data_IF_733940274703
#
_entry.id   IF_733940274703
#
_cell.length_a   1.000
_cell.length_b   1.000
_cell.length_c   1.000
_cell.angle_alpha   90.00
_cell.angle_beta   90.00
_cell.angle_gamma   90.00
#
_symmetry.space_group_name_H-M   'P 1'
#
loop_
_entity.id
_entity.type
_entity.pdbx_description
1 polymer ?
#
# COMPACT_ATOMS: atom_id res chain seq x y z
N UNK A 1 34.48 -1.53 7.79
CA UNK A 1 34.78 -0.40 7.03
C UNK A 1 33.68 -0.54 6.09
N UNK A 2 32.87 -0.08 5.50
CA UNK A 2 31.77 -0.21 4.75
C UNK A 2 32.71 -0.36 3.19
N UNK A 3 32.48 -1.17 2.65
CA UNK A 3 32.92 -1.85 1.22
C UNK A 3 32.26 -1.90 0.20
N UNK A 4 32.03 -1.53 -1.04
CA UNK A 4 31.28 -1.51 -1.99
C UNK A 4 32.19 -3.17 -2.99
N UNK A 5 30.87 -3.81 -2.99
CA UNK A 5 31.27 -5.21 -3.36
C UNK A 5 30.37 -5.48 -4.68
N UNK A 6 30.76 -5.83 -6.08
CA UNK A 6 30.09 -5.98 -7.58
C UNK A 6 29.81 -7.38 -7.35
N UNK A 7 28.46 -7.59 -7.65
CA UNK A 7 28.26 -8.77 -8.29
C UNK A 7 26.99 -9.09 -9.13
N UNK A 8 27.05 -9.54 -10.09
CA UNK A 8 26.36 -9.64 -10.94
C UNK A 8 24.53 -9.51 -10.95
N UNK A 9 23.93 -8.86 -11.76
CA UNK A 9 22.40 -9.37 -11.45
C UNK A 9 22.14 -10.43 -12.44
N UNK A 10 22.03 -11.35 -11.69
CA UNK A 10 21.70 -12.89 -12.35
C UNK A 10 19.96 -13.42 -11.69
N UNK A 11 19.29 -14.10 -12.45
CA UNK A 11 18.33 -14.57 -12.29
C UNK A 11 18.65 -16.44 -11.12
N UNK A 12 18.03 -15.86 -9.85
CA UNK A 12 18.13 -17.45 -9.15
C UNK A 12 17.69 -18.80 -9.56
N UNK A 13 18.47 -19.59 -9.40
CA UNK A 13 18.08 -20.78 -10.04
C UNK A 13 17.96 -21.53 -8.20
N UNK A 14 16.89 -21.86 -7.78
CA UNK A 14 16.95 -22.71 -6.70
C UNK A 14 16.67 -24.07 -6.70
N UNK A 15 17.05 -24.76 -5.88
CA UNK A 15 17.00 -26.31 -5.91
C UNK A 15 15.00 -26.63 -5.84
N UNK A 16 15.33 -27.80 -6.35
CA UNK A 16 13.06 -28.10 -5.91
C UNK A 16 12.86 -27.95 -4.47
N UNK A 17 13.35 -28.30 -3.82
CA UNK A 17 13.09 -28.71 -2.27
C UNK A 17 13.36 -27.19 -1.48
N UNK A 18 14.05 -26.35 -2.38
CA UNK A 18 13.89 -24.71 -1.71
C UNK A 18 12.84 -24.48 -1.45
N UNK A 19 12.00 -23.85 -0.13
CA UNK A 19 11.40 -23.24 0.56
C UNK A 19 10.77 -21.60 -0.29
N UNK A 20 11.83 -21.44 -1.00
CA UNK A 20 11.24 -19.92 -2.13
C UNK A 20 10.29 -21.01 -3.34
N UNK A 21 10.62 -22.28 -3.87
CA UNK A 21 10.28 -23.14 -4.58
C UNK A 21 8.32 -22.88 -4.11
N UNK A 22 8.24 -23.19 -2.83
CA UNK A 22 7.17 -23.56 -2.10
C UNK A 22 6.02 -21.93 -2.53
N UNK A 23 6.81 -21.11 -1.96
CA UNK A 23 6.23 -19.55 -1.61
C UNK A 23 5.48 -18.91 -3.33
N UNK A 24 6.77 -19.50 -4.09
CA UNK A 24 6.51 -19.08 -5.24
C UNK A 24 5.51 -19.38 -6.07
N UNK A 25 5.00 -20.52 -5.83
CA UNK A 25 4.03 -21.71 -6.32
C UNK A 25 2.62 -21.29 -6.17
N UNK A 26 2.74 -20.58 -4.45
CA UNK A 26 1.68 -20.26 -3.56
C UNK A 26 0.81 -19.09 -4.54
N UNK A 27 1.70 -18.07 -4.41
CA UNK A 27 1.70 -16.72 -4.87
C UNK A 27 1.41 -16.64 -6.83
N UNK A 28 1.98 -17.99 -7.08
CA UNK A 28 1.47 -17.74 -8.70
C UNK A 28 0.04 -18.63 -8.68
N UNK A 29 -0.37 -19.20 -8.06
CA UNK A 29 -1.77 -19.50 -7.58
C UNK A 29 -2.44 -18.62 -7.17
N UNK A 30 -2.50 -17.34 -6.08
CA UNK A 30 -2.69 -15.95 -5.62
C UNK A 30 -3.55 -15.37 -6.52
N UNK A 31 -1.69 -15.03 -7.85
CA UNK A 31 -1.68 -14.06 -9.22
C UNK A 31 -2.30 -14.32 -9.88
N UNK A 32 -3.21 -16.02 -10.90
CA UNK A 32 -3.97 -16.27 -11.36
C UNK A 32 -5.77 -16.32 -10.56
N UNK A 33 -5.43 -16.43 -9.18
CA UNK A 33 -7.23 -16.18 -9.10
C UNK A 33 -7.66 -15.48 -9.18
N UNK A 34 -8.08 -15.64 -10.11
CA UNK A 34 -9.91 -14.38 -10.57
C UNK A 34 -11.09 -14.90 -10.23
N UNK A 35 -10.76 -14.20 -8.79
CA UNK A 35 -12.38 -14.47 -7.94
C UNK A 35 -12.62 -13.42 -7.36
N UNK A 36 -13.53 -12.79 -8.36
CA UNK A 36 -14.45 -11.54 -8.27
C UNK A 36 -15.20 -11.90 -6.38
N UNK A 37 -14.14 -11.39 -5.66
CA UNK A 37 -14.82 -11.43 -4.33
C UNK A 37 -16.42 -10.79 -4.29
N UNK A 38 -16.63 -11.23 -3.24
CA UNK A 38 -18.27 -10.40 -2.99
C UNK A 38 -18.53 -9.26 -2.74
N UNK A 39 -17.38 -8.89 -2.29
CA UNK A 39 -17.47 -7.28 -1.57
C UNK A 39 -17.57 -6.44 -2.91
N UNK A 40 -18.36 -5.61 -2.90
CA UNK A 40 -18.56 -4.71 -3.89
C UNK A 40 -17.25 -3.69 -4.05
N UNK A 41 -17.21 -3.40 -5.66
CA UNK A 41 -16.37 -2.58 -6.12
C UNK A 41 -16.03 -1.26 -5.27
N UNK A 42 -16.89 -0.94 -4.99
CA UNK A 42 -17.32 0.26 -3.86
C UNK A 42 -16.97 0.51 -2.94
N UNK A 43 -16.78 -0.44 -2.47
CA UNK A 43 -16.85 -0.54 -1.02
C UNK A 43 -15.03 -1.01 -0.89
N UNK A 44 -14.78 -1.70 -1.66
CA UNK A 44 -13.36 -2.61 -1.84
C UNK A 44 -12.32 -1.32 -2.04
N UNK A 45 -12.62 -0.26 -3.20
CA UNK A 45 -12.08 0.95 -3.02
C UNK A 45 -11.56 2.01 -1.96
N UNK A 46 -13.09 1.82 -1.20
CA UNK A 46 -12.34 2.38 0.19
C UNK A 46 -11.52 1.84 0.95
N UNK A 47 -11.69 0.77 0.83
CA UNK A 47 -10.74 0.13 1.80
C UNK A 47 -9.21 0.17 1.30
N UNK A 48 -9.26 0.03 -0.18
CA UNK A 48 -7.70 0.25 -0.71
C UNK A 48 -7.13 1.66 -0.76
N UNK A 49 -7.93 2.82 -0.19
CA UNK A 49 -7.90 4.23 0.01
C UNK A 49 -7.24 4.34 1.54
N UNK A 50 -8.06 3.24 1.86
CA UNK A 50 -7.19 3.51 3.51
C UNK A 50 -5.96 2.50 3.22
N UNK A 51 -5.68 1.57 3.06
CA UNK A 51 -4.36 0.84 2.81
C UNK A 51 -3.29 1.66 1.98
N UNK A 52 -3.60 2.55 1.09
CA UNK A 52 -2.73 3.49 0.64
C UNK A 52 -2.37 4.72 1.20
N UNK A 53 -2.87 5.31 2.32
CA UNK A 53 -2.86 5.75 3.68
C UNK A 53 -1.98 5.31 4.55
N UNK A 54 -2.14 3.67 5.06
CA UNK A 54 -1.31 3.34 5.84
C UNK A 54 -0.11 3.30 4.98
N UNK A 55 0.16 2.50 4.06
CA UNK A 55 1.22 2.08 3.15
C UNK A 55 2.26 3.07 3.32
N UNK A 56 1.56 4.82 3.08
CA UNK A 56 2.51 5.72 2.80
C UNK A 56 2.95 6.37 4.06
N UNK A 57 2.19 6.03 5.33
CA UNK A 57 2.43 6.25 6.70
C UNK A 57 3.67 5.24 6.97
N UNK A 58 3.68 4.27 6.59
CA UNK A 58 4.69 3.21 6.75
C UNK A 58 5.97 3.36 6.14
N UNK A 59 5.49 3.90 4.80
CA UNK A 59 6.76 3.69 4.11
C UNK A 59 7.53 5.08 4.88
N UNK A 60 6.77 6.01 5.01
CA UNK A 60 7.76 7.54 5.45
C UNK A 60 8.31 7.08 6.80
N UNK A 61 7.55 6.21 7.80
CA UNK A 61 7.87 5.73 9.19
C UNK A 61 9.55 5.31 9.02
N UNK A 62 9.63 3.88 7.99
CA UNK A 62 10.81 3.89 8.08
C UNK A 62 11.91 4.70 7.38
N UNK A 63 11.77 5.77 6.60
CA UNK A 63 12.61 7.06 6.82
C UNK A 63 13.01 7.66 8.04
N UNK A 64 11.79 7.89 9.23
CA UNK A 64 12.32 8.45 10.84
C UNK A 64 11.19 9.81 10.41
N UNK A 65 9.75 9.03 10.08
CA UNK A 65 8.93 10.10 9.90
C UNK A 65 8.12 9.73 10.92
N UNK A 66 7.74 10.97 12.22
CA UNK A 66 6.65 10.88 13.17
C UNK A 66 5.35 10.86 13.09
N UNK A 67 5.07 11.00 12.33
CA UNK A 67 3.13 11.29 12.07
C UNK A 67 3.12 10.22 12.67
N UNK A 68 1.75 10.32 13.76
CA UNK A 68 1.16 8.98 14.18
C UNK A 68 0.24 8.69 13.33
N UNK A 69 -0.46 7.37 13.29
CA UNK A 69 -1.82 7.19 12.66
C UNK A 69 -3.12 8.10 12.78
N UNK A 70 -3.22 8.26 14.63
CA UNK A 70 -4.17 8.99 14.33
C UNK A 70 -4.35 10.84 13.92
N UNK A 71 -3.27 11.10 13.99
CA UNK A 71 -2.90 12.37 13.59
C UNK A 71 -2.73 12.58 12.09
N UNK A 72 -2.85 11.59 11.29
CA UNK A 72 -2.64 11.36 9.97
C UNK A 72 -4.10 10.89 9.71
N UNK A 73 -5.12 10.41 10.43
CA UNK A 73 -6.70 10.05 9.94
C UNK A 73 -7.22 11.48 10.02
N UNK A 74 -6.53 12.46 11.23
CA UNK A 74 -7.65 13.64 11.42
C UNK A 74 -6.92 14.54 10.55
N UNK A 75 -5.81 14.72 9.71
CA UNK A 75 -5.75 15.01 9.01
C UNK A 75 -6.51 15.52 7.21
N UNK A 76 -6.35 14.19 7.25
CA UNK A 76 -8.02 13.68 6.55
C UNK A 76 -9.38 13.74 6.70
N UNK A 77 -9.28 13.94 7.89
CA UNK A 77 -10.89 14.21 8.13
C UNK A 77 -11.25 15.57 8.56
N UNK A 78 -10.45 16.46 8.70
CA UNK A 78 -10.65 17.92 8.71
C UNK A 78 -10.80 18.35 7.69
N UNK A 79 -10.09 18.32 6.44
CA UNK A 79 -10.09 18.97 5.55
C UNK A 79 -8.82 19.85 5.63
N UNK A 80 -7.85 19.78 4.75
CA UNK A 80 -6.90 20.54 4.99
C UNK A 80 -7.16 22.51 5.01
N UNK A 81 -7.87 23.05 6.08
CA UNK A 81 -7.16 24.60 5.70
C UNK A 81 -5.95 25.35 5.96
N UNK A 82 -5.51 24.49 6.57
CA UNK A 82 -3.60 24.83 6.27
C UNK A 82 -2.98 23.66 5.18
N UNK A 83 -1.90 24.53 5.23
CA UNK A 83 -0.64 23.88 4.17
C UNK A 83 -0.12 22.55 4.75
N UNK A 84 0.03 21.40 4.30
CA UNK A 84 0.70 20.01 4.99
C UNK A 84 2.36 20.37 5.41
N UNK A 85 1.92 20.18 6.56
CA UNK A 85 3.31 19.82 7.27
C UNK A 85 4.64 19.02 6.31
N UNK A 86 5.78 19.00 6.51
CA UNK A 86 6.46 18.71 5.53
C UNK A 86 6.47 17.21 5.57
N UNK A 87 6.37 16.52 7.50
CA UNK A 87 6.17 15.20 7.15
C UNK A 87 4.55 14.44 6.47
N UNK A 88 3.43 15.51 6.37
CA UNK A 88 2.28 15.32 6.10
C UNK A 88 2.62 15.16 4.40
N UNK A 89 3.08 16.06 3.76
CA UNK A 89 3.96 16.32 2.85
C UNK A 89 4.27 14.90 2.21
N UNK A 90 4.84 14.34 2.75
CA UNK A 90 5.60 13.14 2.34
C UNK A 90 5.03 11.88 2.07
N UNK A 91 3.89 11.62 3.29
CA UNK A 91 2.58 10.71 2.99
C UNK A 91 1.94 10.98 1.48
N UNK A 92 1.70 12.37 1.50
CA UNK A 92 0.81 12.42 0.14
C UNK A 92 1.83 12.29 -0.69
N UNK A 93 2.61 12.93 -1.03
CA UNK A 93 3.45 12.43 -2.19
C UNK A 93 3.98 11.18 -2.21
N UNK A 94 4.34 9.87 -1.13
CA UNK A 94 3.92 8.45 -1.61
C UNK A 94 2.29 7.95 -1.93
N UNK A 95 1.40 8.55 -1.68
CA UNK A 95 -0.23 8.82 -2.21
C UNK A 95 -0.10 9.16 -3.52
N UNK A 96 0.59 9.97 -3.99
CA UNK A 96 0.31 10.71 -5.28
C UNK A 96 1.16 9.58 -6.47
N UNK A 97 2.37 8.81 -5.32
CA UNK A 97 3.24 8.24 -6.81
C UNK A 97 2.91 7.05 -6.94
N UNK A 98 1.57 6.43 -5.86
CA UNK A 98 0.92 5.04 -5.94
C UNK A 98 -0.23 5.31 -7.03
N UNK A 99 -1.05 6.48 -6.86
CA UNK A 99 -1.76 7.08 -8.12
C UNK A 99 -1.21 6.80 -9.62
N UNK A 100 0.08 7.67 -9.26
CA UNK A 100 0.51 7.84 -10.70
C UNK A 100 1.06 6.10 -11.36
N UNK A 101 1.25 5.27 -10.49
CA UNK A 101 1.61 3.65 -10.76
C UNK A 101 0.54 3.46 -11.63
N UNK A 102 -0.36 3.59 -10.43
CA UNK A 102 -1.65 2.66 -11.24
C UNK A 102 -2.61 3.66 -12.46
N UNK A 103 -2.12 4.56 -12.61
CA UNK A 103 -2.45 5.75 -14.09
C UNK A 103 -1.59 5.13 -15.14
N UNK A 104 -0.63 4.95 -15.03
CA UNK A 104 1.01 4.75 -16.19
C UNK A 104 1.17 3.90 -16.62
N UNK A 105 0.55 2.26 -15.61
CA UNK A 105 0.94 0.94 -16.33
C UNK A 105 -0.03 -0.06 -15.72
N UNK A 106 0.04 -1.01 -17.26
CA UNK A 106 -0.99 -2.09 -17.20
C UNK A 106 0.41 -3.43 -16.61
N UNK A 107 -0.42 -4.48 -16.80
CA UNK A 107 0.19 -5.68 -16.80
C UNK A 107 1.18 -6.23 -17.98
N UNK A 108 2.20 -6.51 -18.04
CA UNK A 108 2.88 -6.62 -18.93
C UNK A 108 4.09 -5.62 -19.49
N UNK A 109 3.23 -4.56 -19.25
CA UNK A 109 4.18 -3.20 -19.63
C UNK A 109 5.18 -3.05 -18.98
N UNK A 110 6.59 -2.59 -20.41
CA UNK A 110 7.44 -2.33 -19.85
C UNK A 110 7.85 -1.16 -19.22
N UNK A 111 9.06 -1.25 -17.96
CA UNK A 111 9.21 -0.37 -17.37
C UNK A 111 10.56 0.58 -17.92
N UNK A 112 10.85 2.36 -17.57
CA UNK A 112 11.72 2.18 -17.85
C UNK A 112 12.61 3.37 -16.83
N UNK A 113 13.74 3.71 -17.37
CA UNK A 113 14.46 4.64 -16.07
C UNK A 113 13.56 6.11 -15.78
N UNK A 114 13.02 6.27 -16.71
CA UNK A 114 12.28 7.89 -16.73
C UNK A 114 10.98 7.69 -16.29
N UNK A 115 10.32 6.27 -15.90
CA UNK A 115 9.64 6.29 -14.80
C UNK A 115 9.75 5.96 -13.95
N UNK A 116 11.01 5.31 -13.41
CA UNK A 116 11.79 5.16 -12.45
C UNK A 116 12.11 6.91 -11.27
N UNK A 117 12.56 7.45 -12.59
CA UNK A 117 13.12 9.18 -12.21
C UNK A 117 11.64 10.04 -12.09
N UNK A 118 10.31 9.45 -12.74
CA UNK A 118 9.29 10.48 -12.53
C UNK A 118 8.23 9.73 -10.50
N UNK A 119 8.57 8.51 -10.83
CA UNK A 119 8.43 8.54 -9.06
C UNK A 119 9.60 8.65 -8.46
N UNK A 120 10.62 8.72 -8.28
CA UNK A 120 11.36 9.68 -7.48
C UNK A 120 11.18 10.93 -7.23
N UNK A 121 10.72 11.65 -8.20
CA UNK A 121 10.51 13.14 -8.47
C UNK A 121 9.66 13.52 -7.62
N UNK A 122 8.51 13.04 -8.25
CA UNK A 122 7.04 12.83 -7.30
C UNK A 122 7.11 12.59 -5.89
N UNK A 123 8.35 11.69 -5.40
CA UNK A 123 8.35 11.46 -4.16
C UNK A 123 9.12 12.39 -3.06
N UNK A 124 10.10 13.21 -3.59
CA UNK A 124 10.82 14.48 -2.74
C UNK A 124 10.33 15.48 -3.00
N UNK A 125 9.32 15.83 -3.56
CA UNK A 125 8.46 17.17 -4.46
C UNK A 125 8.02 17.71 -3.36
N UNK A 126 9.00 19.30 -3.60
CA UNK A 126 8.29 20.08 -2.19
C UNK A 126 8.78 19.50 -0.83
N UNK A 127 9.82 18.88 -0.28
CA UNK A 127 9.88 18.16 0.95
C UNK A 127 11.12 18.83 1.48
N UNK A 128 11.43 19.23 2.38
CA UNK A 128 12.46 20.57 3.39
C UNK A 128 13.89 19.22 3.39
N UNK A 129 13.01 18.66 4.66
CA UNK A 129 13.93 17.02 5.06
C UNK A 129 14.84 16.40 4.31
N UNK A 130 13.28 15.54 3.91
CA UNK A 130 12.90 14.42 3.55
C UNK A 130 13.24 14.51 1.45
N UNK A 131 13.44 15.57 1.52
CA UNK A 131 14.13 16.44 0.29
C UNK A 131 15.17 15.73 -0.72
N UNK A 132 15.19 16.00 -2.21
CA UNK A 132 16.12 15.51 -3.17
C UNK A 132 16.56 17.12 -3.49
N UNK A 133 17.41 17.66 -3.94
CA UNK A 133 17.93 19.11 -4.71
C UNK A 133 18.31 18.59 -6.25
N UNK A 134 17.71 17.42 -6.66
CA UNK A 134 17.87 17.25 -7.79
C UNK A 134 16.77 16.84 -8.40
N UNK A 135 15.14 16.29 -7.79
CA UNK A 135 14.20 15.48 -8.12
C UNK A 135 14.42 14.98 -9.28
N UNK A 136 14.20 13.62 -9.58
CA UNK A 136 14.40 13.05 -11.08
C UNK A 136 15.62 12.74 -11.60
N UNK A 137 16.90 13.46 -11.25
CA UNK A 137 18.16 12.93 -11.37
C UNK A 137 19.32 11.66 -10.49
N UNK A 138 20.09 11.28 -11.07
CA UNK A 138 20.96 10.44 -10.57
C UNK A 138 21.73 10.92 -9.81
N UNK A 139 22.23 10.88 -8.98
CA UNK A 139 23.35 11.58 -7.93
C UNK A 139 24.63 11.91 -8.44
N UNK A 140 24.89 12.72 -8.44
CA UNK A 140 26.24 13.46 -8.85
C UNK A 140 27.24 13.25 -7.64
N UNK A 141 27.27 12.73 -6.43
CA UNK A 141 28.00 12.61 -5.11
C UNK A 141 27.90 11.22 -4.74
N UNK A 142 29.31 11.05 -4.30
CA UNK A 142 29.18 9.70 -3.38
C UNK A 142 28.17 10.05 -2.03
N UNK A 143 27.56 8.83 -1.89
CA UNK A 143 26.45 8.56 -0.91
C UNK A 143 27.13 7.42 0.29
N UNK A 144 26.74 7.56 1.20
CA UNK A 144 27.02 6.29 2.34
C UNK A 144 25.61 6.34 2.78
N UNK A 145 25.00 4.60 3.15
CA UNK A 145 24.08 4.58 3.61
C UNK A 145 23.98 4.54 4.90
N UNK A 146 22.82 5.25 5.52
CA UNK A 146 23.37 5.11 6.97
C UNK A 146 23.28 3.78 7.76
N UNK A 147 23.81 3.26 8.86
CA UNK A 147 23.71 2.15 9.55
C UNK A 147 24.03 1.12 8.79
N UNK A 148 24.77 1.40 7.67
CA UNK A 148 24.77 0.20 6.32
C UNK A 148 26.47 -0.05 6.68
N UNK A 149 26.45 -1.58 6.16
CA UNK A 149 27.95 -2.06 6.05
C UNK A 149 28.37 -1.31 4.35
N UNK A 150 26.92 -1.74 3.78
CA UNK A 150 27.54 -1.70 2.17
C UNK A 150 27.87 -0.25 2.22
N UNK A 151 28.45 -0.08 1.04
CA UNK A 151 28.74 1.01 -0.08
C UNK A 151 28.42 1.24 -1.41
N UNK A 152 27.66 2.02 -1.45
CA UNK A 152 27.05 2.18 -3.13
C UNK A 152 27.90 2.22 -4.23
N UNK A 153 28.00 1.78 -5.45
CA UNK A 153 28.61 2.10 -6.24
C UNK A 153 29.35 3.46 -6.67
N UNK A 154 30.06 3.41 -7.71
CA UNK A 154 30.87 5.03 -7.56
C UNK A 154 29.09 6.00 -8.74
N UNK A 155 29.25 7.06 -8.29
CA UNK A 155 28.21 8.13 -9.01
C UNK A 155 28.40 7.86 -10.56
N UNK A 156 29.54 7.69 -11.32
CA UNK A 156 29.79 7.51 -12.66
C UNK A 156 29.21 5.81 -13.40
N UNK A 157 28.63 5.01 -12.41
CA UNK A 157 28.51 3.86 -12.75
C UNK A 157 27.12 3.54 -12.33
N UNK A 158 27.04 4.83 -11.55
CA UNK A 158 25.14 4.89 -11.54
C UNK A 158 24.29 4.39 -12.82
N UNK A 159 24.23 4.67 -13.86
CA UNK A 159 23.43 4.96 -14.66
C UNK A 159 23.43 3.43 -15.35
N UNK A 160 24.75 2.75 -15.39
CA UNK A 160 24.68 1.35 -16.17
C UNK A 160 24.43 0.66 -15.26
N UNK A 161 24.67 0.29 -14.55
CA UNK A 161 23.91 -0.45 -13.01
C UNK A 161 22.27 0.18 -13.14
N UNK A 162 21.41 0.82 -13.87
CA UNK A 162 19.80 1.54 -13.69
C UNK A 162 19.58 1.02 -14.73
N UNK A 163 20.15 0.88 -15.92
CA UNK A 163 20.50 -0.03 -17.44
C UNK A 163 20.11 -1.12 -17.24
N UNK A 164 21.00 -2.14 -16.67
CA UNK A 164 20.81 -3.19 -15.95
C UNK A 164 20.03 -3.86 -15.44
N UNK A 165 19.54 -3.10 -14.31
CA UNK A 165 18.46 -3.10 -13.80
C UNK A 165 17.03 -2.88 -14.26
N UNK A 166 16.73 -2.23 -15.34
CA UNK A 166 15.73 -1.62 -15.86
C UNK A 166 15.35 -2.57 -17.34
N UNK A 167 16.92 -3.26 -17.72
CA UNK A 167 16.63 -4.42 -18.97
C UNK A 167 16.16 -6.08 -17.99
N UNK A 168 16.56 -6.22 -17.08
CA UNK A 168 16.67 -7.08 -16.28
C UNK A 168 14.57 -7.55 -16.15
N UNK A 169 14.08 -6.57 -15.63
CA UNK A 169 13.09 -6.61 -15.45
C UNK A 169 12.10 -6.84 -16.28
N UNK A 170 12.90 -5.86 -17.86
CA UNK A 170 11.51 -6.20 -18.39
C UNK A 170 12.16 -7.16 -19.52
N UNK A 171 13.46 -8.42 -19.13
CA UNK A 171 14.01 -9.23 -20.15
C UNK A 171 12.71 -10.38 -20.07
N UNK A 172 12.41 -10.79 -21.30
CA UNK A 172 10.94 -12.16 -21.18
C UNK A 172 11.47 -13.34 -20.61
N UNK A 173 11.17 -13.74 -19.83
CA UNK A 173 11.35 -14.85 -19.18
C UNK A 173 9.66 -15.53 -18.74
N UNK A 174 10.18 -16.99 -18.72
CA UNK A 174 9.32 -17.79 -18.07
C UNK A 174 8.11 -17.07 -17.06
N UNK A 175 7.05 -17.04 -16.93
CA UNK A 175 6.48 -16.38 -16.19
C UNK A 175 6.82 -16.73 -14.04
N UNK A 176 7.03 -17.68 -14.66
CA UNK A 176 7.66 -18.34 -12.96
C UNK A 176 8.81 -17.54 -12.26
N UNK A 177 9.56 -17.11 -13.15
CA UNK A 177 10.65 -15.91 -12.49
C UNK A 177 10.50 -14.97 -12.14
N UNK A 178 8.86 -14.20 -12.97
CA UNK A 178 8.37 -12.62 -12.23
C UNK A 178 8.77 -12.51 -10.82
N UNK A 179 8.25 -12.90 -10.12
CA UNK A 179 8.48 -12.74 -8.73
C UNK A 179 9.59 -12.65 -7.69
N UNK A 180 10.89 -13.47 -8.24
CA UNK A 180 12.00 -13.46 -7.83
C UNK A 180 12.56 -12.21 -8.46
N UNK A 181 12.24 -11.80 -9.80
CA UNK A 181 12.58 -10.42 -10.29
C UNK A 181 12.25 -9.65 -9.19
N UNK A 182 11.43 -9.02 -8.90
CA UNK A 182 10.24 -8.54 -7.81
C UNK A 182 11.04 -8.26 -6.94
N UNK A 183 11.49 -9.32 -6.31
CA UNK A 183 12.23 -9.47 -4.78
C UNK A 183 14.15 -9.00 -5.39
N UNK A 184 14.26 -9.53 -6.10
CA UNK A 184 15.91 -9.25 -6.67
C UNK A 184 16.30 -7.39 -7.18
N UNK A 185 15.29 -7.09 -7.52
CA UNK A 185 15.22 -5.62 -8.71
C UNK A 185 14.77 -5.10 -7.01
N UNK A 186 14.37 -5.41 -6.00
CA UNK A 186 14.05 -4.54 -4.99
C UNK A 186 15.54 -4.23 -4.25
N UNK A 187 16.24 -5.35 -4.11
CA UNK A 187 17.83 -5.32 -3.19
C UNK A 187 18.37 -4.26 -4.22
N UNK A 188 18.57 -4.81 -6.06
CA UNK A 188 19.42 -4.01 -6.04
C UNK A 188 18.98 -2.61 -6.56
N UNK A 189 18.08 -2.22 -6.67
CA UNK A 189 17.80 -0.53 -6.65
C UNK A 189 18.43 -0.16 -5.56
N UNK A 190 18.49 -1.05 -4.02
CA UNK A 190 18.55 -0.14 -2.26
C UNK A 190 20.19 -0.35 -3.07
N UNK A 191 21.06 -1.77 -3.41
CA UNK A 191 22.42 -1.53 -3.35
C UNK A 191 23.09 -0.74 -4.63
N UNK A 192 22.61 -0.05 -5.46
CA UNK A 192 22.83 1.21 -6.67
C UNK A 192 22.75 2.23 -5.94
N UNK A 193 21.46 2.10 -5.08
CA UNK A 193 21.31 3.83 -4.22
C UNK A 193 21.51 4.85 -5.19
N UNK A 194 20.55 5.27 -5.91
CA UNK A 194 20.73 6.21 -7.25
C UNK A 194 20.46 7.53 -7.33
N UNK A 195 20.06 7.70 -6.02
CA UNK A 195 19.66 9.40 -5.72
C UNK A 195 20.29 9.66 -4.62
N UNK A 196 19.95 11.23 -4.37
CA UNK A 196 20.59 12.01 -3.19
C UNK A 196 20.19 11.34 -1.91
N UNK A 197 18.59 11.42 -2.28
CA UNK A 197 17.39 10.80 -1.17
C UNK A 197 16.65 10.18 -1.92
N UNK A 198 15.16 9.97 -1.14
CA UNK A 198 14.26 9.39 -1.25
C UNK A 198 14.32 7.84 -2.13
N UNK A 199 15.49 7.08 -2.16
CA UNK A 199 15.72 5.73 -2.40
C UNK A 199 14.97 4.68 -1.63
N UNK A 200 15.15 4.63 -0.40
CA UNK A 200 13.93 3.70 -0.04
C UNK A 200 12.06 4.15 0.04
N UNK A 201 12.04 5.33 0.09
CA UNK A 201 10.60 5.33 -0.68
C UNK A 201 10.19 4.75 -2.58
N UNK A 202 10.78 5.41 -3.17
CA UNK A 202 11.39 4.67 -4.02
C UNK A 202 11.15 2.95 -4.77
N UNK A 203 11.90 2.28 -3.94
CA UNK A 203 12.45 1.24 -3.92
C UNK A 203 11.16 0.62 -3.46
N UNK A 204 10.26 0.50 -2.57
CA UNK A 204 8.96 -0.09 -2.03
C UNK A 204 7.98 0.75 -3.26
N UNK A 205 8.21 1.70 -3.87
CA UNK A 205 7.01 2.21 -4.94
C UNK A 205 7.47 1.04 -6.35
N UNK A 206 8.64 1.04 -6.95
CA UNK A 206 9.18 0.43 -7.90
C UNK A 206 8.73 -1.30 -7.42
N UNK A 207 8.67 -1.70 -6.12
CA UNK A 207 8.42 -2.90 -5.79
C UNK A 207 6.85 -3.42 -6.24
N UNK A 208 5.99 -1.94 -5.99
CA UNK A 208 4.58 -2.26 -6.26
C UNK A 208 4.64 -1.88 -7.70
N UNK A 209 5.00 -1.26 -8.61
CA UNK A 209 4.80 -1.32 -9.30
C UNK A 209 5.10 -2.55 -10.57
N UNK A 210 6.03 -3.08 -9.96
CA UNK A 210 6.48 -4.66 -10.17
C UNK A 210 5.31 -6.02 -10.05
N UNK A 211 4.92 -6.04 -9.37
CA UNK A 211 4.08 -6.49 -8.72
C UNK A 211 2.73 -6.49 -9.74
N UNK A 212 2.31 -5.24 -10.24
CA UNK A 212 1.19 -5.04 -11.19
C UNK A 212 2.15 -5.47 -12.53
N UNK A 213 2.89 -5.05 -13.18
CA UNK A 213 4.20 -5.37 -14.04
C UNK A 213 3.73 -6.85 -14.48
N UNK A 214 3.90 -7.65 -13.35
CA UNK A 214 4.07 -9.29 -13.10
C UNK A 214 2.67 -9.66 -13.46
N UNK A 215 1.76 -9.02 -13.05
CA UNK A 215 -0.03 -9.53 -13.16
C UNK A 215 -0.73 -9.83 -11.74
N UNK A 216 -0.34 -9.04 -11.29
CA UNK A 216 -1.00 -8.52 -9.62
C UNK A 216 -2.08 -7.88 -10.51
N UNK A 217 -3.69 -7.74 -10.23
CA UNK A 217 -4.29 -6.60 -10.87
C UNK A 217 -4.39 -6.12 -9.59
N UNK A 218 -4.88 -4.36 -10.10
CA UNK A 218 -5.26 -3.50 -8.94
C UNK A 218 -6.48 -2.69 -9.36
N UNK A 219 -7.17 -2.83 -10.61
CA UNK A 219 -8.22 -1.95 -11.20
C UNK A 219 -9.15 -3.01 -10.89
N UNK A 220 -9.64 -4.01 -10.50
CA UNK A 220 -11.08 -4.60 -10.83
C UNK A 220 -11.11 -5.95 -9.46
N UNK A 221 -11.51 -5.31 -8.55
CA UNK A 221 -11.47 -5.95 -7.14
C UNK A 221 -10.13 -6.48 -6.86
N UNK A 222 -9.06 -6.44 -7.04
CA UNK A 222 -7.36 -6.42 -7.16
C UNK A 222 -7.23 -6.72 -5.91
N UNK A 223 -6.56 -7.50 -5.83
CA UNK A 223 -6.33 -8.08 -4.13
C UNK A 223 -4.78 -7.37 -3.98
N UNK A 224 -4.27 -6.37 -4.31
CA UNK A 224 -3.33 -6.15 -4.47
C UNK A 224 -3.03 -4.50 -3.91
N UNK A 225 -1.86 -4.41 -2.83
CA UNK A 225 -1.75 -3.41 -2.08
C UNK A 225 -0.41 -3.63 -1.75
N UNK A 226 0.14 -2.00 -1.56
CA UNK A 226 1.65 -1.62 -1.67
C UNK A 226 1.97 -2.74 -0.65
N UNK A 227 2.90 -3.63 -0.81
CA UNK A 227 3.53 -4.56 -0.01
C UNK A 227 4.55 -3.75 1.44
N UNK A 228 4.46 -2.59 1.29
CA UNK A 228 5.35 -1.47 2.55
C UNK A 228 4.94 -2.67 3.71
N UNK A 229 3.91 -2.83 3.89
CA UNK A 229 3.83 -3.81 5.80
C UNK A 229 4.90 -4.64 5.37
N UNK A 230 5.63 -5.41 4.48
CA UNK A 230 6.56 -6.47 4.43
C UNK A 230 7.74 -5.61 5.11
N UNK A 231 7.88 -4.46 4.62
CA UNK A 231 9.28 -3.71 4.77
C UNK A 231 9.22 -2.80 6.57
N UNK A 232 7.92 -2.94 7.09
CA UNK A 232 7.53 -1.63 8.04
C UNK A 232 7.32 -1.99 9.28
N UNK A 233 6.93 -3.61 9.05
CA UNK A 233 6.53 -4.26 10.55
C UNK A 233 7.68 -4.70 11.35
N UNK A 234 8.89 -4.93 10.83
CA UNK A 234 10.14 -5.03 11.94
C UNK A 234 11.40 -4.07 10.66
N UNK A 235 11.74 -3.28 11.10
CA UNK A 235 13.09 -2.20 10.25
C UNK A 235 14.19 -3.08 10.52
N UNK A 236 14.22 -3.71 11.42
CA UNK A 236 15.68 -4.16 11.65
C UNK A 236 16.31 -5.18 11.04
N UNK A 237 14.89 -6.39 11.13
CA UNK A 237 15.04 -7.53 10.33
C UNK A 237 14.69 -7.08 9.07
N UNK A 238 14.32 -5.96 8.36
CA UNK A 238 14.45 -5.62 6.85
C UNK A 238 15.67 -5.11 6.34
N UNK A 239 16.47 -4.34 7.42
CA UNK A 239 17.64 -3.70 6.91
C UNK A 239 18.85 -5.21 7.27
N UNK A 240 18.71 -6.18 8.37
CA UNK A 240 19.55 -7.46 8.75
C UNK A 240 19.18 -8.14 7.04
N UNK A 241 18.48 -8.25 6.29
CA UNK A 241 18.37 -9.40 5.36
C UNK A 241 18.70 -8.78 4.26
N UNK A 242 18.83 -7.20 3.78
CA UNK A 242 19.39 -6.15 2.80
C UNK A 242 21.16 -6.84 3.03
N UNK A 243 21.62 -6.20 4.11
CA UNK A 243 22.62 -6.57 4.71
C UNK A 243 23.17 -8.27 3.90
N UNK A 244 22.22 -8.86 4.57
CA UNK A 244 22.27 -10.33 3.93
C UNK A 244 22.62 -10.53 2.29
N UNK A 245 21.55 -10.06 1.84
CA UNK A 245 21.61 -9.96 0.32
C UNK A 245 23.22 -9.34 -0.43
N UNK A 246 23.32 -8.16 0.32
CA UNK A 246 24.67 -7.65 -0.34
C UNK A 246 25.91 -8.25 -0.33
N UNK A 247 25.93 -9.42 0.71
CA UNK A 247 26.86 -10.34 0.11
C UNK A 247 27.44 -11.09 -0.83
N UNK A 248 25.66 -10.93 -2.15
CA UNK A 248 25.82 -11.41 -3.10
C UNK A 248 26.17 -12.44 -3.51
N UNK A 249 26.01 -13.68 -2.60
CA UNK A 249 25.92 -15.19 -2.25
C UNK A 249 24.15 -15.45 -2.66
N UNK A 250 24.65 -16.59 -3.25
CA UNK A 250 22.97 -17.36 -4.15
C UNK A 250 22.01 -17.43 -3.34
N UNK A 251 23.00 -18.02 -1.98
CA UNK A 251 21.88 -18.31 -0.78
C UNK A 251 21.75 -16.92 0.09
N UNK A 252 22.56 -15.82 0.33
CA UNK A 252 21.81 -14.49 0.55
C UNK A 252 20.91 -14.21 -0.31
N UNK A 253 20.80 -13.55 -1.44
CA UNK A 253 20.01 -13.90 -2.56
C UNK A 253 18.27 -14.38 -2.58
N UNK A 254 19.14 -15.45 -2.50
CA UNK A 254 17.45 -16.61 -2.05
C UNK A 254 16.93 -16.67 -0.76
N UNK A 255 17.61 -16.45 0.46
CA UNK A 255 17.28 -15.39 1.44
C UNK A 255 15.93 -14.45 1.44
N UNK A 256 16.31 -13.81 0.77
CA UNK A 256 16.01 -12.36 0.77
C UNK A 256 14.98 -12.53 -0.32
N UNK A 257 14.85 -13.34 -0.88
CA UNK A 257 13.55 -13.57 -2.17
C UNK A 257 12.59 -14.45 -1.60
N UNK A 258 13.00 -15.10 -0.57
CA UNK A 258 12.17 -15.71 0.51
C UNK A 258 11.82 -14.63 1.78
N UNK A 259 12.11 -13.91 2.35
CA UNK A 259 11.52 -13.14 3.35
C UNK A 259 10.54 -11.77 2.80
N UNK A 260 11.32 -11.25 1.18
CA UNK A 260 10.11 -10.71 0.60
C UNK A 260 9.21 -11.23 0.34
N UNK A 261 9.41 -12.68 -0.86
CA UNK A 261 8.14 -12.99 -1.10
C UNK A 261 6.99 -13.61 -0.12
N UNK A 262 7.30 -14.17 0.99
CA UNK A 262 6.92 -14.89 2.46
C UNK A 262 5.87 -13.77 2.53
N UNK A 263 6.66 -12.57 2.59
CA UNK A 263 6.02 -11.46 3.48
C UNK A 263 4.68 -10.77 2.74
N UNK A 264 4.98 -10.51 0.87
CA UNK A 264 4.11 -10.59 0.01
C UNK A 264 2.82 -11.34 -0.09
N UNK A 265 3.69 -12.53 0.13
CA UNK A 265 2.32 -13.95 -0.05
C UNK A 265 1.07 -13.63 1.51
N UNK A 266 1.88 -13.60 2.87
CA UNK A 266 0.91 -13.02 4.17
C UNK A 266 0.39 -11.92 4.15
N UNK A 267 0.86 -10.95 2.76
CA UNK A 267 -0.06 -9.93 2.81
C UNK A 267 -1.59 -9.76 1.85
N UNK A 268 -1.14 -10.41 0.89
CA UNK A 268 -2.17 -10.74 -0.48
C UNK A 268 -3.00 -11.70 0.58
N UNK A 269 -2.73 -12.83 1.41
CA UNK A 269 -3.75 -13.49 1.94
C UNK A 269 -4.12 -13.04 2.74
N UNK A 270 -3.89 -11.68 3.69
CA UNK A 270 -4.78 -10.88 4.80
C UNK A 270 -5.77 -9.91 4.12
N UNK A 271 -5.50 -9.32 2.57
CA UNK A 271 -6.39 -9.10 1.98
C UNK A 271 -7.68 -9.42 1.87
N UNK A 272 -6.91 -11.12 1.05
CA UNK A 272 -7.81 -11.80 0.66
C UNK A 272 -9.12 -12.24 1.18
N UNK A 273 -9.07 -12.03 2.51
CA UNK A 273 -10.15 -12.08 3.64
C UNK A 273 -11.01 -10.52 3.75
N UNK A 274 -10.82 -9.63 3.03
CA UNK A 274 -11.36 -8.53 2.63
C UNK A 274 -12.41 -8.70 1.44
N UNK A 275 -11.80 -9.52 0.81
CA UNK A 275 -12.64 -9.59 -0.58
C UNK A 275 -13.87 -10.80 -0.33
N UNK A 276 -14.34 -11.24 0.80
CA UNK A 276 -15.44 -11.54 1.23
C UNK A 276 -16.04 -10.70 1.93
N UNK A 277 -17.32 -10.55 1.52
CA UNK A 277 -18.43 -9.46 2.04
C UNK A 277 -18.64 -9.73 3.25
N UNK A 278 -19.08 -11.24 3.63
CA UNK A 278 -19.60 -11.72 5.00
C UNK A 278 -18.47 -11.30 5.89
N UNK A 279 -16.62 -11.56 5.38
CA UNK A 279 -16.03 -11.07 6.64
C UNK A 279 -15.84 -9.47 6.72
N UNK A 280 -16.06 -8.55 5.59
CA UNK A 280 -15.88 -7.23 5.45
C UNK A 280 -16.88 -6.69 6.58
N UNK A 281 -18.26 -7.01 6.14
CA UNK A 281 -19.11 -6.47 6.81
C UNK A 281 -19.39 -6.93 8.29
N UNK A 282 -19.71 -8.37 8.81
CA UNK A 282 -19.19 -8.52 9.95
C UNK A 282 -18.17 -8.62 11.06
N UNK A 283 -16.79 -8.20 10.95
CA UNK A 283 -15.49 -8.27 11.55
C UNK A 283 -15.42 -6.98 11.01
N UNK A 284 -15.41 -6.22 9.90
CA UNK A 284 -14.70 -5.13 9.95
C UNK A 284 -15.77 -3.81 10.12
N UNK A 285 -16.96 -3.84 9.40
CA UNK A 285 -17.78 -2.83 9.29
C UNK A 285 -18.76 -2.52 10.55
N UNK A 286 -19.22 -3.74 10.84
CA UNK A 286 -20.13 -3.68 11.89
C UNK A 286 -19.64 -3.18 13.32
N UNK A 287 -18.18 -3.94 13.92
CA UNK A 287 -17.45 -2.98 14.60
C UNK A 287 -17.06 -1.29 14.55
N UNK A 288 -16.70 -1.29 13.30
CA UNK A 288 -16.44 0.35 12.96
C UNK A 288 -17.89 1.25 13.38
N UNK A 289 -18.69 0.58 12.84
CA UNK A 289 -19.83 1.42 13.36
C UNK A 289 -20.36 1.45 15.05
N UNK A 290 -20.45 0.28 15.24
CA UNK A 290 -20.22 0.16 16.93
C UNK A 290 -19.40 1.41 17.63
N UNK A 291 -18.49 1.66 17.41
CA UNK A 291 -17.16 2.17 17.91
C UNK A 291 -17.37 3.76 17.73
N UNK A 292 -17.93 4.02 16.23
CA UNK A 292 -18.60 5.05 16.35
C UNK A 292 -20.05 5.37 16.60
N UNK A 293 -20.70 4.90 17.23
CA UNK A 293 -21.94 5.40 18.17
C UNK A 293 -21.31 5.33 19.51
N UNK A 294 -20.59 4.68 20.08
CA UNK A 294 -19.92 4.34 21.50
C UNK A 294 -19.07 5.92 21.77
N UNK A 295 -18.34 6.64 20.73
CA UNK A 295 -18.11 7.52 20.69
C UNK A 295 -18.75 8.99 20.63
N UNK A 296 -20.06 8.51 20.34
CA UNK A 296 -21.40 9.75 19.82
C UNK A 296 -21.13 10.80 18.64
N UNK A 297 -20.19 9.95 17.91
CA UNK A 297 -20.43 10.13 16.46
C UNK A 297 -21.16 9.86 15.84
N UNK A 298 -22.06 8.95 16.11
CA UNK A 298 -23.66 8.75 15.20
C UNK A 298 -25.20 8.25 16.34
N UNK A 299 -26.22 8.77 15.90
CA UNK A 299 -27.07 8.72 16.59
C UNK A 299 -27.21 7.09 16.17
N UNK A 300 -28.78 6.69 17.64
CA UNK A 300 -28.75 5.50 17.40
C UNK A 300 -29.73 4.38 16.03
N UNK A 301 -30.48 5.70 15.70
CA UNK A 301 -30.90 5.40 13.91
C UNK A 301 -30.00 5.63 13.06
N UNK A 302 -28.85 6.52 12.82
CA UNK A 302 -27.70 6.56 12.33
C UNK A 302 -27.06 5.16 12.00
N UNK A 303 -27.07 4.72 13.24
CA UNK A 303 -26.33 3.71 13.56
C UNK A 303 -27.10 2.29 12.25
N UNK A 304 -28.25 1.98 13.13
CA UNK A 304 -29.18 1.26 12.28
C UNK A 304 -28.92 1.02 10.84
N UNK A 305 -29.27 2.34 10.46
CA UNK A 305 -29.28 2.40 8.98
C UNK A 305 -27.94 2.34 8.36
N UNK A 306 -27.21 3.07 9.21
CA UNK A 306 -25.38 2.07 8.40
C UNK A 306 -25.30 0.46 8.52
N UNK A 307 -25.78 -0.55 9.80
CA UNK A 307 -25.58 -1.65 9.81
C UNK A 307 -26.44 -2.16 8.78
N UNK A 308 -27.72 -1.70 8.29
CA UNK A 308 -28.57 -2.48 7.27
C UNK A 308 -27.63 -2.07 5.49
N UNK A 309 -27.00 -0.94 6.18
CA UNK A 309 -26.46 -0.56 4.33
C UNK A 309 -25.22 -1.83 4.20
N UNK A 310 -24.39 -1.81 5.30
CA UNK A 310 -23.40 -2.38 5.56
C UNK A 310 -23.61 -3.98 5.18
N UNK A 311 -24.72 -5.06 5.89
CA UNK A 311 -25.03 -6.14 6.01
C UNK A 311 -25.59 -6.28 4.11
N UNK A 312 -26.34 -5.45 3.70
CA UNK A 312 -27.08 -5.53 2.40
C UNK A 312 -25.99 -5.04 1.21
N UNK A 313 -24.79 -4.66 1.63
CA UNK A 313 -23.99 -4.02 0.46
C UNK A 313 -24.16 -2.95 -0.10
N UNK A 314 -25.79 -3.25 -0.98
CA UNK A 314 -25.68 -2.32 -1.67
C UNK A 314 -28.10 -2.16 -1.33
N UNK A 315 -28.34 -0.79 -0.39
CA UNK A 315 -29.58 -0.58 0.18
C UNK A 315 -30.54 0.40 -0.67
N UNK A 316 -31.24 -0.26 -0.62
CA UNK A 316 -32.51 0.69 -1.62
C UNK A 316 -33.22 2.32 -0.26
N UNK A 317 -33.39 2.97 -0.78
CA UNK A 317 -34.12 4.05 0.50
C UNK A 317 -35.50 3.84 1.10
N UNK A 318 -35.80 1.99 0.79
CA UNK A 318 -37.01 1.67 1.04
C UNK A 318 -36.27 0.36 2.34
N UNK A 319 -35.57 -0.25 1.81
CA UNK A 319 -34.87 -0.97 2.85
C UNK A 319 -34.11 -0.24 4.31
N UNK A 320 -33.91 1.05 4.40
CA UNK A 320 -33.47 1.98 5.44
C UNK A 320 -34.93 3.00 6.17
N UNK A 321 -35.85 2.10 5.72
CA UNK A 321 -37.19 2.81 6.12
C UNK A 321 -37.29 2.02 7.71
N UNK A 322 -36.96 0.57 7.86
CA UNK A 322 -36.97 0.17 8.64
C UNK A 322 -36.28 0.27 9.97
N UNK A 323 -34.73 1.45 9.74
CA UNK A 323 -33.99 1.99 10.76
C UNK A 323 -35.27 3.46 11.37
N UNK A 324 -36.29 3.59 10.55
CA UNK A 324 -36.70 5.02 10.77
C UNK A 324 -38.62 5.06 11.62
N UNK A 325 -38.68 3.73 11.80
CA UNK A 325 -39.82 3.92 12.33
C UNK A 325 -40.82 5.09 12.50
N UNK A 326 -41.92 5.08 12.47
CA UNK A 326 -43.11 6.69 12.69
C UNK A 326 -42.49 7.69 11.80
N UNK A 327 -41.93 7.63 11.03
CA UNK A 327 -41.19 8.75 9.87
C UNK A 327 -41.95 9.27 8.74
N UNK A 328 -42.37 9.88 8.21
CA UNK A 328 -42.86 10.48 6.92
C UNK A 328 -41.78 10.20 5.73
N UNK A 329 -42.25 10.22 4.66
CA UNK A 329 -41.13 9.55 3.52
C UNK A 329 -40.37 10.77 3.46
N UNK A 330 -40.94 12.33 3.38
CA UNK A 330 -40.10 13.73 3.37
C UNK A 330 -38.99 13.62 4.47
N UNK A 331 -39.13 13.08 6.32
CA UNK A 331 -37.99 13.02 7.19
C UNK A 331 -37.28 11.81 7.07
N UNK A 332 -37.40 10.77 6.12
CA UNK A 332 -36.61 9.74 6.06
C UNK A 332 -35.83 10.07 5.22
N UNK A 333 -36.11 10.64 3.80
CA UNK A 333 -35.26 11.13 2.56
C UNK A 333 -34.37 12.42 3.37
N UNK A 334 -34.78 13.21 4.19
CA UNK A 334 -33.77 14.29 5.22
C UNK A 334 -32.52 13.38 5.68
N UNK A 335 -33.34 11.97 6.76
CA UNK A 335 -32.17 11.43 7.48
C UNK A 335 -31.09 10.64 6.11
N UNK A 336 -31.44 10.37 5.05
CA UNK A 336 -30.65 10.01 4.20
C UNK A 336 -29.52 10.74 3.64
N UNK A 337 -30.04 11.64 3.62
CA UNK A 337 -29.51 13.05 2.72
C UNK A 337 -28.73 13.47 3.90
N UNK A 338 -28.60 13.16 4.90
CA UNK A 338 -27.76 13.40 6.08
C UNK A 338 -26.35 12.94 6.33
N UNK A 339 -27.10 11.87 6.15
CA UNK A 339 -25.82 10.65 5.92
C UNK A 339 -24.97 10.86 4.80
N UNK A 340 -25.27 10.56 3.63
CA UNK A 340 -25.02 11.54 2.38
C UNK A 340 -24.20 12.69 2.71
N UNK A 341 -24.08 13.64 3.04
CA UNK A 341 -23.41 15.13 3.11
C UNK A 341 -22.42 14.53 3.88
N UNK A 342 -22.48 13.88 4.87
CA UNK A 342 -21.92 13.08 5.63
C UNK A 342 -20.43 12.27 5.10
N UNK A 343 -21.19 12.06 3.74
CA UNK A 343 -20.33 10.59 3.12
C UNK A 343 -20.44 9.25 4.35
N UNK A 344 -21.21 9.52 4.69
CA UNK A 344 -21.41 8.19 5.65
C UNK A 344 -22.25 7.14 4.50
N UNK A 345 -22.89 7.46 4.21
CA UNK A 345 -23.51 6.71 2.90
C UNK A 345 -23.16 7.09 1.43
N UNK A 346 -22.45 6.42 0.21
CA UNK A 346 -22.35 6.88 -0.76
C UNK A 346 -23.86 6.01 -2.27
N UNK A 347 -24.30 7.17 -3.44
CA UNK A 347 -25.07 6.96 -3.88
C UNK A 347 -23.95 6.22 -4.89
N UNK A 348 -25.01 4.78 -5.58
CA UNK A 348 -24.34 3.97 -6.02
C UNK A 348 -23.45 4.55 -7.71
N UNK A 349 -24.55 5.58 -8.29
CA UNK A 349 -24.28 6.71 -9.25
C UNK A 349 -25.06 7.61 -8.78
N UNK A 350 -24.55 9.20 -9.42
CA UNK A 350 -25.47 10.43 -9.16
C UNK A 350 -27.32 10.21 -9.28
N UNK A 351 -27.45 10.63 -8.25
CA UNK A 351 -29.21 11.17 -8.36
C UNK A 351 -29.73 9.58 -7.79
N UNK A 352 -28.94 8.24 -8.09
CA UNK A 352 -30.00 6.73 -7.51
C UNK A 352 -30.21 6.81 -5.79
N UNK A 353 -31.20 6.10 -6.06
CA UNK A 353 -32.01 5.72 -4.48
C UNK A 353 -31.91 4.44 -3.57
N UNK A 354 -30.22 4.56 -4.51
CA UNK A 354 -29.08 2.70 -3.77
C UNK A 354 -28.30 3.52 -3.33
N UNK A 355 -27.70 2.99 -2.20
CA UNK A 355 -26.83 3.39 -1.14
C UNK A 355 -25.79 1.93 -0.76
N UNK A 356 -24.72 2.18 -1.17
CA UNK A 356 -23.79 1.56 -0.30
C UNK A 356 -22.78 2.34 1.28
N UNK A 357 -22.58 1.53 1.66
CA UNK A 357 -21.84 2.41 3.41
C UNK A 357 -20.45 3.16 2.44
N UNK A 358 -20.27 4.25 2.98
CA UNK A 358 -19.10 5.29 3.04
C UNK A 358 -18.26 5.44 4.28
N UNK A 359 -16.86 5.34 4.42
CA UNK A 359 -16.02 4.97 5.36
C UNK A 359 -15.26 5.72 5.46
N UNK A 360 -14.00 5.69 4.21
CA UNK A 360 -12.88 6.38 3.96
C UNK A 360 -12.56 7.92 4.00
N UNK A 361 -13.32 8.88 4.35
CA UNK A 361 -12.89 10.33 4.28
C UNK A 361 -14.43 10.43 5.16
N UNK A 362 -14.70 10.09 6.44
CA UNK A 362 -15.43 10.35 7.53
C UNK A 362 -15.23 9.55 8.96
N UNK A 363 -15.93 9.64 9.89
CA UNK A 363 -15.36 9.41 11.53
C UNK A 363 -16.09 7.88 11.61
N UNK A 364 -16.31 6.65 10.57
CA UNK A 364 -16.49 5.81 10.28
C UNK A 364 -14.83 4.75 10.17
N UNK A 365 -14.22 6.32 9.68
CA UNK A 365 -12.37 5.27 9.41
C UNK A 365 -12.03 5.01 10.19
N UNK A 366 -11.82 5.72 11.30
CA UNK A 366 -11.64 5.65 12.79
C UNK A 366 -11.78 3.93 13.43
N UNK A 367 -13.26 3.97 13.64
CA UNK A 367 -13.59 2.43 13.45
C UNK A 367 -12.59 1.38 12.70
N UNK A 368 -13.08 1.69 11.15
CA UNK A 368 -12.34 0.72 10.20
C UNK A 368 -10.82 0.53 10.45
N UNK A 369 -10.14 1.32 10.37
CA UNK A 369 -8.39 1.62 11.04
C UNK A 369 -8.51 0.58 12.48
N UNK A 370 -9.55 1.00 13.15
CA UNK A 370 -9.38 0.36 14.40
C UNK A 370 -9.69 -1.21 14.24
N UNK A 371 -10.48 -1.64 13.77
CA UNK A 371 -10.98 -3.46 13.69
C UNK A 371 -9.90 -4.07 12.26
N UNK A 372 -9.52 -2.86 11.26
CA UNK A 372 -8.61 -3.60 10.82
C UNK A 372 -7.05 -4.05 11.56
N UNK A 373 -6.52 -3.14 12.69
CA UNK A 373 -5.47 -3.31 13.45
C UNK A 373 -5.87 -4.34 14.34
N UNK A 374 -7.44 -4.31 14.71
CA UNK A 374 -7.35 -6.03 15.74
C UNK A 374 -7.50 -7.21 15.06
N UNK A 375 -7.34 -7.00 13.84
CA UNK A 375 -7.24 -7.92 12.82
C UNK A 375 -6.18 -8.76 12.29
N UNK A 376 -5.41 -7.69 12.51
CA UNK A 376 -3.83 -7.82 12.33
C UNK A 376 -3.53 -7.28 10.70
N UNK A 377 -4.12 -6.91 10.27
CA UNK A 377 -4.24 -5.79 8.30
C UNK A 377 -3.17 -4.78 9.25
N UNK A 378 -3.13 -4.07 10.02
CA UNK A 378 -2.31 -2.75 10.20
C UNK A 378 -0.89 -3.24 11.34
N UNK A 379 0.38 -3.34 10.94
CA UNK A 379 1.40 -3.35 11.56
C UNK A 379 1.51 -2.89 12.94
N UNK A 380 1.69 -3.56 13.94
CA UNK A 380 1.56 -3.15 15.71
C UNK A 380 2.38 -1.82 15.47
N UNK A 381 3.77 -1.57 15.07
CA UNK A 381 4.52 -0.53 14.75
C UNK A 381 3.70 0.76 13.99
N UNK A 382 2.49 0.95 13.64
CA UNK A 382 1.80 2.24 13.02
C UNK A 382 1.01 2.25 13.81
N UNK A 383 0.62 1.55 14.90
CA UNK A 383 0.21 2.27 15.81
C UNK A 383 0.83 2.97 17.44
N UNK A 384 2.09 2.04 17.13
CA UNK A 384 3.12 3.10 18.45
C UNK A 384 3.44 4.37 17.93
N UNK A 385 3.11 5.33 19.01
CA UNK A 385 3.88 6.83 18.79
C UNK A 385 5.31 6.41 18.96
N UNK A 386 6.59 6.11 18.57
CA UNK A 386 7.78 5.71 18.80
C UNK A 386 8.24 7.03 19.93
N UNK A 387 8.90 6.60 20.89
CA UNK A 387 9.50 7.22 22.02
C UNK A 387 10.64 8.08 21.59
#
# INVERSE_FOLDING_TARGET
MPLFNHHDLTLLNPSFDSPLVDVLTELEHLRRLQLQGTTPAQVFFQLKHIFHMLESLGSARIEGNHTTLADYVESKLEGTRQAPTDQLREMENIEAAMAYIEESIQPGDGLTEHFIRELHAITVKELEREGDATPGAYRQKQVKIAQSEHLPPELIQVPHYMQELVAFINENQPPKYDLIKVALAHHRFGWVHPFGNGNGRVVRLLTYALLIKYGFNVKTGGRVLNPTAVFCNDRDQYYAMLAHADTGTPEGLETWCIYVLQGILAELRKVDRLTDFSYLSGIILAPAISYARERELITAMEENMLHITARKGVAKAADLAAAMPGMSPAQRTYQIKKLVERKMLQPIKEGARQYTIGFSNNYLMRGVIRALSEEGFIPSSLNRAEN
#
